data_IF_216043252302
#
_entry.id   IF_216043252302
#
_cell.length_a   1.000
_cell.length_b   1.000
_cell.length_c   1.000
_cell.angle_alpha   90.00
_cell.angle_beta   90.00
_cell.angle_gamma   90.00
#
_symmetry.space_group_name_H-M   'P 1'
#
loop_
_entity.id
_entity.type
_entity.pdbx_description
1 polymer ?
#
# COMPACT_ATOMS: atom_id res chain seq x y z
N UNK A 1 29.31 16.50 0.91
CA UNK A 1 28.70 17.45 0.27
C UNK A 1 27.50 17.43 1.45
N UNK A 2 26.55 18.38 1.34
CA UNK A 2 25.35 18.16 2.43
C UNK A 2 24.30 17.86 1.63
N UNK A 3 24.04 17.29 1.82
CA UNK A 3 22.76 16.17 1.82
C UNK A 3 21.31 17.71 1.38
N UNK A 4 21.10 17.75 0.18
CA UNK A 4 19.91 18.96 0.32
C UNK A 4 18.64 17.89 0.53
N UNK A 5 17.92 18.01 1.38
CA UNK A 5 16.87 17.12 2.23
C UNK A 5 16.05 17.53 0.81
N UNK A 6 15.85 16.70 0.24
CA UNK A 6 14.68 16.49 -1.11
C UNK A 6 13.59 16.17 -0.26
N UNK A 7 12.64 17.47 -0.44
CA UNK A 7 11.03 17.62 0.15
C UNK A 7 10.44 16.53 -0.33
N UNK A 8 10.56 15.70 -1.37
CA UNK A 8 9.53 14.54 -1.84
C UNK A 8 10.41 13.20 -0.87
N UNK A 9 11.58 13.55 -0.57
CA UNK A 9 11.87 12.07 0.41
C UNK A 9 11.40 12.27 1.64
N UNK A 10 11.16 13.57 2.20
CA UNK A 10 11.05 13.73 3.37
C UNK A 10 9.47 13.39 3.67
N UNK A 11 8.75 13.49 2.90
CA UNK A 11 7.20 13.15 2.49
C UNK A 11 6.89 11.81 2.58
N UNK A 12 8.24 11.02 2.20
CA UNK A 12 8.35 9.45 2.27
C UNK A 12 8.36 9.01 3.49
N UNK A 13 9.63 9.47 4.41
CA UNK A 13 9.56 8.95 5.64
C UNK A 13 8.43 9.88 7.08
N UNK A 14 7.76 11.11 6.19
CA UNK A 14 6.84 11.09 7.19
C UNK A 14 5.85 10.40 6.56
N UNK A 15 5.17 10.00 5.67
CA UNK A 15 4.04 8.61 5.47
C UNK A 15 4.58 7.32 6.08
N UNK A 16 5.77 7.01 6.20
CA UNK A 16 6.79 5.93 7.05
C UNK A 16 6.17 5.88 8.38
N UNK A 17 6.52 6.99 8.99
CA UNK A 17 5.97 7.69 10.17
C UNK A 17 4.01 7.64 10.44
N UNK A 18 3.88 8.39 9.90
CA UNK A 18 2.08 8.07 10.11
C UNK A 18 1.27 6.55 10.10
N UNK A 19 1.94 5.54 8.75
CA UNK A 19 1.76 4.58 9.15
C UNK A 19 1.90 3.82 10.27
N UNK A 20 3.26 4.00 10.74
CA UNK A 20 3.88 2.77 11.98
C UNK A 20 3.05 3.73 13.02
N UNK A 21 2.91 4.75 13.29
CA UNK A 21 2.15 5.26 14.69
C UNK A 21 1.07 4.91 14.86
N UNK A 22 -0.06 4.57 13.28
CA UNK A 22 -1.28 4.34 13.21
C UNK A 22 -1.13 3.05 13.67
N UNK A 23 -0.32 2.16 12.72
CA UNK A 23 -0.60 0.87 12.77
C UNK A 23 -0.45 0.35 14.53
N UNK A 24 0.29 1.09 15.20
CA UNK A 24 0.76 0.96 16.19
C UNK A 24 -0.45 0.98 17.16
N UNK A 25 -1.18 2.53 17.14
CA UNK A 25 -1.93 2.95 18.37
C UNK A 25 -3.16 1.93 17.87
N UNK A 26 -3.40 0.98 17.03
CA UNK A 26 -4.46 0.46 16.62
C UNK A 26 -3.99 -1.17 17.25
N UNK A 27 -3.27 -1.51 17.44
CA UNK A 27 -2.52 -2.99 18.11
C UNK A 27 -2.51 -2.52 19.03
N UNK A 28 -2.26 -1.79 19.81
CA UNK A 28 -2.64 -1.38 21.46
C UNK A 28 -3.28 -1.27 21.96
N UNK A 29 -4.22 -0.61 21.05
CA UNK A 29 -5.86 -0.55 21.32
C UNK A 29 -6.79 -1.60 21.39
N UNK A 30 -7.11 -2.37 20.51
CA UNK A 30 -7.71 -3.54 20.60
C UNK A 30 -7.53 -4.66 20.45
N UNK A 31 -8.06 -5.17 21.53
CA UNK A 31 -7.52 -6.74 22.29
C UNK A 31 -7.06 -7.48 20.95
N UNK A 32 -6.03 -8.17 20.47
CA UNK A 32 -5.33 -8.78 20.06
C UNK A 32 -6.33 -9.55 18.54
N UNK A 33 -7.40 -9.02 18.06
CA UNK A 33 -8.85 -9.08 17.16
C UNK A 33 -7.84 -9.43 15.58
N UNK A 34 -8.28 -10.20 15.32
CA UNK A 34 -7.96 -10.74 13.43
C UNK A 34 -7.37 -9.76 12.86
N UNK A 35 -8.46 -8.74 12.67
CA UNK A 35 -8.36 -7.56 11.88
C UNK A 35 -7.29 -6.33 12.21
N UNK A 36 -6.69 -6.11 13.61
CA UNK A 36 -6.08 -5.32 14.02
C UNK A 36 -4.52 -5.86 13.50
N UNK A 37 -4.21 -7.02 14.01
CA UNK A 37 -2.90 -7.97 13.31
C UNK A 37 -2.46 -7.36 11.48
N UNK A 38 -4.06 -7.94 10.87
CA UNK A 38 -3.89 -7.44 8.93
C UNK A 38 -3.60 -5.86 9.19
N UNK A 39 -4.60 -5.02 10.05
CA UNK A 39 -4.42 -3.67 9.64
C UNK A 39 -2.85 -3.03 9.92
N UNK A 40 -2.09 -3.29 10.92
CA UNK A 40 -1.20 -3.15 11.54
C UNK A 40 0.01 -3.49 10.41
N UNK A 41 -0.03 -5.27 10.15
CA UNK A 41 0.91 -5.41 9.33
C UNK A 41 0.96 -4.51 8.12
N UNK A 42 -0.27 -4.69 7.32
CA UNK A 42 -0.81 -3.84 6.21
C UNK A 42 -0.15 -2.65 6.15
N UNK A 43 -0.42 -1.75 7.36
CA UNK A 43 0.22 -0.56 7.43
C UNK A 43 1.96 -0.29 7.70
N UNK A 44 2.11 -1.15 8.28
CA UNK A 44 4.04 -1.89 8.13
C UNK A 44 4.52 -1.61 6.59
N UNK A 45 3.88 -2.79 5.97
CA UNK A 45 4.04 -2.91 4.49
C UNK A 45 4.05 -1.57 4.12
N UNK A 46 2.97 -0.48 4.34
CA UNK A 46 3.20 0.82 3.69
C UNK A 46 3.83 2.07 4.26
N UNK A 47 4.45 1.37 5.02
CA UNK A 47 5.13 1.83 5.91
C UNK A 47 6.92 1.84 5.24
N UNK A 48 7.04 0.52 4.98
CA UNK A 48 8.06 0.10 3.76
C UNK A 48 8.77 0.64 2.99
N UNK A 49 7.48 0.37 2.04
CA UNK A 49 7.05 0.91 0.82
C UNK A 49 7.70 2.38 0.88
N UNK A 50 6.90 3.09 1.72
CA UNK A 50 7.18 4.44 1.81
C UNK A 50 8.75 4.82 1.95
N UNK A 51 9.36 4.12 2.77
CA UNK A 51 10.71 4.58 3.07
C UNK A 51 11.48 4.33 1.88
N UNK A 52 10.98 2.97 1.43
CA UNK A 52 12.08 2.49 -0.11
C UNK A 52 11.30 3.53 -1.13
N UNK A 53 10.16 3.98 -1.42
CA UNK A 53 9.95 5.26 -1.97
C UNK A 53 10.55 6.33 -1.76
N UNK A 54 11.05 6.73 -0.61
CA UNK A 54 11.84 8.01 -0.09
C UNK A 54 13.32 8.24 -0.49
N UNK A 55 13.83 6.46 -0.09
CA UNK A 55 15.64 6.45 -1.06
C UNK A 55 15.64 6.36 -2.00
N UNK A 56 14.90 5.91 -2.64
CA UNK A 56 14.63 6.04 -4.47
C UNK A 56 14.26 7.61 -4.73
N UNK A 57 13.93 8.24 -4.09
CA UNK A 57 13.91 9.58 -4.52
C UNK A 57 14.84 10.54 -4.43
N UNK A 58 16.06 10.10 -2.86
CA UNK A 58 17.38 10.58 -2.77
C UNK A 58 18.34 9.74 -3.63
N UNK A 59 18.28 8.71 -4.36
CA UNK A 59 19.28 8.13 -5.04
C UNK A 59 19.89 8.70 -6.42
N UNK A 60 20.99 8.99 -6.66
CA UNK A 60 21.84 9.77 -7.42
C UNK A 60 22.18 8.99 -8.34
N UNK A 61 21.69 7.79 -8.64
CA UNK A 61 22.54 6.76 -9.92
C UNK A 61 21.17 5.75 -10.23
N UNK A 62 21.12 5.41 -11.56
CA UNK A 62 20.34 4.28 -11.89
C UNK A 62 20.30 3.30 -11.32
N UNK A 63 21.19 2.46 -10.56
CA UNK A 63 21.08 1.05 -9.97
C UNK A 63 20.74 1.43 -8.63
N UNK A 64 20.66 2.60 -7.94
CA UNK A 64 20.29 2.80 -6.65
C UNK A 64 18.63 2.84 -6.76
N UNK A 65 18.27 3.51 -7.78
CA UNK A 65 16.97 3.69 -7.91
C UNK A 65 16.67 2.09 -8.23
N UNK A 66 17.29 1.81 -8.97
CA UNK A 66 16.69 -0.23 -9.34
C UNK A 66 16.68 -0.88 -8.58
N UNK A 67 17.41 -0.46 -7.72
CA UNK A 67 17.45 -1.47 -6.62
C UNK A 67 16.26 -1.46 -5.19
N UNK A 68 16.46 0.55 -4.97
CA UNK A 68 15.39 0.77 -4.34
C UNK A 68 13.82 0.32 -4.37
N UNK A 69 13.66 0.30 -5.94
CA UNK A 69 12.45 -0.31 -6.57
C UNK A 69 11.88 -1.50 -6.85
N UNK A 70 12.79 -2.36 -6.90
CA UNK A 70 12.56 -3.56 -6.94
C UNK A 70 12.67 -3.92 -5.45
N UNK A 71 12.74 -3.93 -4.38
CA UNK A 71 12.82 -3.98 -2.84
C UNK A 71 11.48 -3.44 -2.76
N UNK A 72 10.86 -2.42 -3.45
CA UNK A 72 9.78 -2.02 -3.30
C UNK A 72 8.85 -2.75 -3.66
N UNK A 73 8.73 -3.17 -5.54
CA UNK A 73 7.97 -4.12 -5.42
C UNK A 73 7.69 -5.24 -5.07
N UNK A 74 9.26 -5.84 -4.15
CA UNK A 74 9.12 -6.93 -3.68
C UNK A 74 8.45 -6.96 -2.28
N UNK A 75 8.10 -5.42 -1.30
CA UNK A 75 7.33 -5.11 -0.69
C UNK A 75 5.59 -5.39 -0.74
N UNK A 76 5.58 -4.32 -1.98
CA UNK A 76 4.09 -4.53 -2.70
C UNK A 76 4.04 -5.74 -2.84
N UNK A 77 4.21 -6.87 -3.32
CA UNK A 77 3.67 -8.38 -3.37
C UNK A 77 3.53 -8.99 -2.64
N UNK A 78 3.94 -8.37 -0.96
CA UNK A 78 2.99 -8.41 0.30
C UNK A 78 1.72 -8.50 0.89
N UNK A 79 1.62 -6.72 0.00
CA UNK A 79 0.35 -6.16 0.57
C UNK A 79 -1.03 -6.76 0.24
N UNK A 80 -1.25 -7.60 -1.02
CA UNK A 80 -2.90 -7.92 -0.90
C UNK A 80 -3.16 -9.37 -0.20
N UNK A 81 -2.30 -9.87 0.07
CA UNK A 81 -2.69 -11.25 1.23
C UNK A 81 -3.15 -10.44 2.47
N UNK A 82 -2.02 -9.56 2.51
CA UNK A 82 -2.13 -8.53 4.60
C UNK A 82 -3.76 -7.71 4.56
N UNK A 83 -3.74 -7.24 3.16
CA UNK A 83 -4.67 -6.19 3.25
C UNK A 83 -6.02 -6.66 2.50
N UNK A 84 -6.82 -7.37 1.75
CA UNK A 84 -7.35 -8.89 1.98
C UNK A 84 -7.62 -9.48 3.06
N UNK A 85 -6.71 -10.13 3.83
CA UNK A 85 -7.14 -10.38 5.02
C UNK A 85 -7.71 -9.40 6.21
N UNK A 86 -7.12 -8.25 6.05
CA UNK A 86 -7.96 -7.30 7.05
C UNK A 86 -9.57 -7.06 6.34
N UNK A 87 -9.72 -6.93 4.84
CA UNK A 87 -10.86 -6.44 3.87
C UNK A 87 -11.87 -7.50 4.62
N UNK A 88 -11.49 -8.72 4.83
CA UNK A 88 -12.98 -9.99 5.02
C UNK A 88 -12.62 -9.45 6.68
N UNK A 89 -12.06 -9.65 7.59
CA UNK A 89 -12.30 -9.22 9.14
C UNK A 89 -12.73 -8.04 9.65
N UNK A 90 -12.35 -6.60 9.03
CA UNK A 90 -12.74 -5.82 9.49
C UNK A 90 -14.52 -5.49 9.59
N UNK A 91 -14.77 -5.37 10.89
CA UNK A 91 -16.28 -4.73 11.12
C UNK A 91 -17.42 -6.27 10.65
N UNK A 92 -16.97 -7.23 10.99
CA UNK A 92 -17.69 -9.07 11.06
C UNK A 92 -17.63 -9.52 11.95
N UNK A 93 -18.53 -9.94 12.55
CA UNK A 93 -19.23 -11.16 13.87
C UNK A 93 -18.05 -12.33 13.63
N UNK A 94 -18.38 -12.63 12.07
CA UNK A 94 -18.16 -14.42 11.79
C UNK A 94 -16.95 -14.35 11.21
N UNK A 95 -15.91 -13.66 11.86
CA UNK A 95 -14.38 -13.82 10.55
C UNK A 95 -13.66 -14.50 10.65
N UNK A 96 -14.00 -15.67 11.71
CA UNK A 96 -13.46 -17.31 11.31
C UNK A 96 -13.58 -17.71 10.29
N UNK A 97 -14.99 -18.10 9.75
CA UNK A 97 -15.50 -18.90 8.86
C UNK A 97 -14.93 -17.91 7.60
N UNK A 98 -15.17 -16.65 7.87
CA UNK A 98 -14.79 -16.17 6.48
C UNK A 98 -13.60 -16.27 6.12
N UNK A 99 -12.31 -16.42 6.86
CA UNK A 99 -11.07 -16.56 6.67
C UNK A 99 -10.62 -18.35 6.66
N UNK A 100 -11.33 -19.02 7.34
CA UNK A 100 -11.45 -20.68 6.60
C UNK A 100 -11.81 -20.83 5.32
N UNK A 101 -13.04 -20.19 5.13
CA UNK A 101 -13.33 -20.17 3.67
C UNK A 101 -12.23 -19.56 2.58
N UNK A 102 -11.94 -18.19 2.54
CA UNK A 102 -11.03 -17.47 1.77
C UNK A 102 -9.82 -18.34 1.96
N UNK A 103 -8.85 -18.26 2.64
CA UNK A 103 -8.15 -18.91 3.18
C UNK A 103 -7.26 -19.49 1.75
N UNK A 104 -7.98 -20.09 0.94
CA UNK A 104 -6.92 -20.53 -0.68
C UNK A 104 -6.86 -18.87 -1.26
N UNK A 105 -7.97 -17.79 -1.59
CA UNK A 105 -7.62 -16.80 -1.73
C UNK A 105 -6.34 -15.70 -1.27
N UNK A 106 -6.13 -16.08 -0.41
CA UNK A 106 -5.40 -15.29 0.96
C UNK A 106 -3.78 -16.11 0.13
N UNK A 107 -3.73 -16.79 0.28
CA UNK A 107 -2.44 -18.02 0.19
C UNK A 107 -1.80 -17.25 -1.30
N UNK A 108 -3.27 -17.77 -2.02
CA UNK A 108 -2.93 -17.01 -4.01
C UNK A 108 -2.63 -15.79 -3.71
N UNK A 109 -3.01 -14.55 -3.37
CA UNK A 109 -2.61 -13.29 -2.98
C UNK A 109 -1.72 -13.28 -2.28
N UNK A 110 -0.88 -13.96 -1.32
CA UNK A 110 0.45 -14.20 -1.10
C UNK A 110 1.63 -14.62 -2.11
N UNK A 111 1.20 -15.78 -2.38
CA UNK A 111 2.36 -16.85 -3.55
C UNK A 111 2.83 -16.46 -4.77
N UNK A 112 1.71 -15.87 -4.84
CA UNK A 112 1.57 -15.58 -7.19
C UNK A 112 2.70 -14.41 -7.11
N UNK A 113 2.04 -13.17 -6.51
CA UNK A 113 2.87 -12.22 -6.56
C UNK A 113 3.85 -12.15 -6.32
N UNK A 114 4.11 -12.89 -4.96
CA UNK A 114 6.15 -13.30 -4.84
C UNK A 114 6.31 -14.25 -5.49
N UNK A 115 5.87 -15.05 -6.14
CA UNK A 115 6.52 -15.85 -7.13
C UNK A 115 6.80 -15.11 -8.94
N UNK A 116 6.28 -14.22 -9.31
CA UNK A 116 6.57 -13.18 -9.92
C UNK A 116 7.94 -12.52 -9.86
N UNK A 117 7.92 -11.80 -8.71
CA UNK A 117 9.01 -11.00 -8.49
C UNK A 117 10.34 -12.14 -8.01
N UNK A 118 10.32 -13.64 -7.64
CA UNK A 118 11.56 -14.51 -7.78
C UNK A 118 11.57 -14.60 -9.22
N UNK A 119 10.83 -15.30 -10.35
CA UNK A 119 10.88 -15.20 -11.38
C UNK A 119 11.22 -14.66 -12.09
N UNK A 120 10.80 -12.91 -11.77
CA UNK A 120 11.29 -11.91 -12.40
C UNK A 120 12.45 -11.25 -11.84
N UNK A 121 13.19 -11.69 -10.90
CA UNK A 121 13.98 -10.86 -10.09
C UNK A 121 14.94 -10.04 -10.94
N UNK A 122 15.74 -10.65 -11.98
CA UNK A 122 16.76 -9.61 -12.62
C UNK A 122 16.48 -9.11 -13.78
N UNK A 123 14.79 -8.75 -14.10
CA UNK A 123 14.12 -8.34 -15.40
C UNK A 123 13.08 -7.52 -14.96
N UNK A 124 12.96 -7.26 -13.58
CA UNK A 124 11.82 -6.65 -13.38
C UNK A 124 11.82 -4.75 -13.95
N UNK A 125 12.70 -4.30 -13.89
CA UNK A 125 12.74 -2.82 -14.05
C UNK A 125 14.49 -2.57 -14.74
N UNK A 126 13.81 -1.83 -15.72
CA UNK A 126 15.13 -0.91 -16.32
C UNK A 126 15.01 0.57 -16.17
N UNK A 127 15.65 1.02 -15.82
CA UNK A 127 16.10 2.77 -15.03
C UNK A 127 16.86 3.26 -16.24
N UNK A 128 16.17 4.32 -17.15
CA UNK A 128 16.52 5.23 -17.93
C UNK A 128 16.54 6.64 -18.13
N UNK A 129 17.73 7.41 -18.38
CA UNK A 129 17.11 8.99 -18.44
C UNK A 129 16.22 9.29 -18.85
N UNK A 130 15.37 10.37 -18.30
CA UNK A 130 14.23 10.81 -18.90
C UNK A 130 14.37 11.94 -19.80
N UNK A 131 14.17 11.78 -21.09
CA UNK A 131 14.24 13.14 -22.20
C UNK A 131 15.95 13.76 -22.23
N UNK A 132 16.94 13.05 -21.98
CA UNK A 132 17.83 13.70 -21.92
C UNK A 132 18.25 14.75 -20.62
N UNK A 133 16.98 15.04 -19.74
CA UNK A 133 16.75 15.70 -18.27
C UNK A 133 17.87 15.44 -17.13
N UNK A 134 19.16 16.01 -17.30
CA UNK A 134 19.80 15.48 -15.87
C UNK A 134 18.85 15.47 -14.70
N UNK A 135 18.81 14.34 -13.91
CA UNK A 135 18.34 13.91 -12.76
C UNK A 135 16.94 13.91 -13.02
N UNK A 136 16.33 13.75 -13.93
CA UNK A 136 14.80 12.82 -14.40
C UNK A 136 15.04 11.25 -14.99
N UNK A 137 14.36 10.64 -14.26
CA UNK A 137 14.37 9.51 -14.40
C UNK A 137 12.75 8.43 -14.59
N UNK A 138 13.67 7.42 -16.01
CA UNK A 138 11.90 6.90 -16.12
C UNK A 138 12.41 5.54 -16.02
N UNK A 139 11.28 5.04 -14.96
CA UNK A 139 11.43 3.78 -14.56
C UNK A 139 10.82 2.78 -15.51
N UNK A 140 11.31 1.95 -16.71
CA UNK A 140 10.20 1.49 -17.42
C UNK A 140 10.65 -0.17 -16.50
N UNK A 141 9.04 -0.58 -16.76
CA UNK A 141 8.22 -1.75 -16.47
C UNK A 141 8.51 -2.92 -16.82
N UNK A 142 9.12 -4.13 -17.22
CA UNK A 142 9.67 -5.46 -18.07
C UNK A 142 8.33 -6.09 -17.89
N UNK A 143 8.19 -6.95 -18.33
CA UNK A 143 7.00 -8.06 -18.64
C UNK A 143 6.30 -8.39 -17.30
N UNK A 144 7.21 -9.12 -16.32
CA UNK A 144 6.91 -9.48 -14.68
C UNK A 144 6.70 -8.25 -14.22
N UNK A 145 7.15 -7.23 -14.20
CA UNK A 145 6.53 -6.31 -13.23
C UNK A 145 4.83 -5.32 -13.87
N UNK A 146 5.09 -5.77 -15.22
CA UNK A 146 3.56 -5.31 -15.75
C UNK A 146 2.63 -6.23 -15.29
N UNK A 147 2.69 -7.09 -15.27
CA UNK A 147 1.88 -8.74 -14.76
C UNK A 147 2.23 -8.33 -13.24
N UNK A 148 2.94 -8.25 -12.15
CA UNK A 148 2.81 -8.16 -11.20
C UNK A 148 1.70 -6.97 -10.84
N UNK A 149 1.96 -5.61 -11.44
CA UNK A 149 1.29 -3.98 -11.13
C UNK A 149 -0.23 -5.20 -11.58
N UNK A 150 -0.70 -5.30 -12.72
CA UNK A 150 -1.49 -5.95 -12.84
C UNK A 150 -2.42 -6.87 -11.92
N UNK A 151 -1.57 -7.93 -11.23
CA UNK A 151 -2.21 -8.70 -10.33
C UNK A 151 -2.49 -7.73 -8.87
N UNK A 152 -1.62 -6.89 -8.67
CA UNK A 152 -1.62 -6.10 -7.49
C UNK A 152 -2.83 -4.91 -7.85
N UNK A 153 -3.30 -4.34 -8.97
CA UNK A 153 -4.21 -3.90 -9.25
C UNK A 153 -5.45 -4.34 -8.90
N UNK A 154 -5.93 -5.91 -9.64
CA UNK A 154 -6.93 -6.47 -8.93
C UNK A 154 -7.15 -6.68 -7.69
N UNK A 155 -6.12 -6.84 -7.08
CA UNK A 155 -5.85 -6.81 -5.54
C UNK A 155 -6.77 -5.77 -4.96
N UNK A 156 -6.12 -4.22 -5.38
CA UNK A 156 -6.55 -3.30 -4.76
C UNK A 156 -8.26 -3.44 -4.56
N UNK A 157 -8.85 -3.49 -6.22
CA UNK A 157 -10.26 -3.36 -6.29
C UNK A 157 -10.73 -4.56 -5.29
N UNK A 158 -10.27 -5.38 -5.62
CA UNK A 158 -10.93 -6.99 -4.48
C UNK A 158 -10.86 -6.25 -3.35
N UNK A 159 -10.14 -5.60 -2.58
CA UNK A 159 -9.65 -4.34 -0.98
C UNK A 159 -11.25 -3.79 -0.95
N UNK A 160 -10.90 -2.71 -1.85
CA UNK A 160 -12.30 -1.69 -1.89
C UNK A 160 -13.32 -2.84 -1.95
N UNK A 161 -14.20 -3.22 -2.75
CA UNK A 161 -15.36 -4.01 -2.84
C UNK A 161 -15.53 -4.53 -1.28
N UNK A 162 -14.55 -4.82 -0.82
CA UNK A 162 -14.83 -5.76 0.33
C UNK A 162 -15.14 -5.26 1.43
N UNK A 163 -14.41 -3.87 1.43
CA UNK A 163 -14.65 -3.22 2.67
C UNK A 163 -16.23 -1.82 1.95
N UNK A 164 -16.00 -1.36 1.03
CA UNK A 164 -17.43 -1.20 0.88
C UNK A 164 -18.62 -1.99 1.08
N UNK A 165 -18.22 -3.02 0.61
CA UNK A 165 -19.42 -4.18 1.04
C UNK A 165 -19.86 -4.54 2.40
N UNK A 166 -18.54 -4.32 2.91
CA UNK A 166 -18.88 -3.56 4.55
C UNK A 166 -19.43 -2.75 4.78
N UNK A 167 -19.40 -1.91 4.79
CA UNK A 167 -19.59 -0.54 4.77
C UNK A 167 -21.26 -0.34 4.23
N UNK A 168 -21.86 -0.73 3.32
CA UNK A 168 -22.87 -1.24 2.44
C UNK A 168 -23.67 -2.17 3.41
N UNK A 169 -23.35 -3.01 4.27
CA UNK A 169 -24.30 -4.02 5.16
C UNK A 169 -24.54 -3.18 6.60
N UNK A 170 -23.29 -1.93 7.10
CA UNK A 170 -23.69 -1.54 8.29
C UNK A 170 -24.67 0.23 8.48
N UNK A 171 -25.26 -0.55 9.60
CA UNK A 171 -26.12 0.20 10.11
C UNK A 171 -26.13 1.21 11.05
N UNK A 172 -26.64 2.16 11.03
CA UNK A 172 -26.68 3.16 12.37
C UNK A 172 -25.23 3.82 13.21
N UNK A 173 -25.30 3.58 14.31
CA UNK A 173 -23.68 4.01 14.53
C UNK A 173 -22.36 2.87 14.36
N UNK A 174 -23.19 2.09 13.90
CA UNK A 174 -21.33 1.11 13.08
C UNK A 174 -21.32 1.76 11.85
N UNK A 175 -22.45 2.37 11.05
CA UNK A 175 -21.59 2.88 9.71
C UNK A 175 -20.77 4.21 10.00
N UNK A 176 -21.27 4.95 11.09
CA UNK A 176 -20.62 6.07 11.44
C UNK A 176 -19.16 5.71 11.86
N UNK A 177 -19.19 4.97 13.18
CA UNK A 177 -17.71 4.43 13.43
C UNK A 177 -17.32 3.88 12.41
N UNK A 178 -17.04 3.30 11.37
CA UNK A 178 -16.57 2.84 10.10
C UNK A 178 -16.13 3.69 8.93
N UNK A 179 -16.72 4.77 8.73
CA UNK A 179 -17.15 6.06 7.70
C UNK A 179 -15.82 6.18 7.71
N UNK A 180 -15.12 7.26 8.57
CA UNK A 180 -13.51 7.28 8.25
C UNK A 180 -12.41 6.04 7.87
N UNK A 181 -12.52 4.93 8.47
CA UNK A 181 -11.69 3.81 7.98
C UNK A 181 -11.86 3.45 6.30
N UNK A 182 -13.55 3.30 5.97
CA UNK A 182 -13.49 3.09 5.03
C UNK A 182 -12.59 4.01 3.43
N UNK A 183 -13.04 5.26 4.13
CA UNK A 183 -12.61 6.54 3.27
C UNK A 183 -11.34 6.65 3.20
N UNK A 184 -10.42 6.52 4.17
CA UNK A 184 -8.68 6.40 4.80
C UNK A 184 -8.26 5.61 3.84
N UNK A 185 -8.71 3.93 3.70
CA UNK A 185 -8.87 2.92 3.23
C UNK A 185 -8.80 3.15 1.29
N UNK A 186 -10.01 3.72 1.07
CA UNK A 186 -10.19 4.39 -0.23
C UNK A 186 -9.22 5.43 -0.93
N UNK A 187 -8.85 6.00 0.09
CA UNK A 187 -7.83 7.15 -0.97
C UNK A 187 -6.88 6.55 -0.64
N UNK A 188 -6.07 5.70 0.22
CA UNK A 188 -5.01 4.77 0.02
C UNK A 188 -4.90 3.99 -1.48
N UNK A 189 -5.57 3.38 -1.66
CA UNK A 189 -6.10 2.05 -2.37
C UNK A 189 -6.53 2.84 -3.44
N UNK A 190 -6.66 3.68 -3.78
CA UNK A 190 -8.01 4.44 -5.12
C UNK A 190 -6.32 4.98 -5.37
N UNK A 191 -5.43 5.64 -4.92
CA UNK A 191 -4.13 6.29 -5.76
C UNK A 191 -3.46 5.42 -6.25
N UNK A 192 -2.94 4.31 -5.26
CA UNK A 192 -2.50 3.12 -5.92
C UNK A 192 -3.25 2.29 -6.99
N UNK A 193 -4.24 2.54 -7.32
CA UNK A 193 -5.22 2.12 -8.51
C UNK A 193 -4.59 2.94 -9.67
N UNK A 194 -4.99 3.79 -9.18
CA UNK A 194 -4.25 5.39 -10.50
C UNK A 194 -3.00 5.18 -10.72
N UNK A 195 -1.94 5.08 -9.95
CA UNK A 195 -0.66 4.88 -9.98
C UNK A 195 -0.16 3.80 -11.21
N UNK A 196 -0.85 2.41 -10.26
CA UNK A 196 -0.45 1.12 -11.54
C UNK A 196 -1.21 1.04 -12.85
N UNK A 197 -2.35 1.69 -12.70
CA UNK A 197 -3.06 1.93 -13.92
C UNK A 197 -2.05 2.50 -14.98
N UNK A 198 -1.81 3.72 -14.24
CA UNK A 198 -0.82 4.83 -15.38
C UNK A 198 0.93 3.80 -15.57
N UNK A 199 1.68 2.97 -14.79
CA UNK A 199 2.21 2.51 -15.03
C UNK A 199 2.38 1.19 -15.91
N UNK A 200 0.94 0.34 -15.94
CA UNK A 200 1.07 -0.68 -16.57
C UNK A 200 0.60 0.31 -18.16
N UNK A 201 -0.25 1.41 -18.50
CA UNK A 201 -0.41 1.95 -19.57
C UNK A 201 0.86 2.33 -20.65
N UNK A 202 1.34 3.13 -19.39
CA UNK A 202 3.03 3.37 -20.13
C UNK A 202 3.95 2.63 -20.05
N UNK A 203 3.40 1.56 -19.32
CA UNK A 203 4.91 0.37 -19.50
C UNK A 203 5.96 0.39 -18.74
N UNK A 204 5.66 1.78 -17.48
CA UNK A 204 6.96 2.16 -16.75
C UNK A 204 6.39 3.13 -16.06
N UNK A 205 7.06 4.27 -14.99
CA UNK A 205 6.37 5.95 -14.39
C UNK A 205 7.85 6.62 -14.12
N UNK A 206 7.67 7.59 -14.00
CA UNK A 206 8.05 8.90 -13.18
C UNK A 206 8.14 8.36 -12.30
N UNK A 207 9.41 8.88 -11.20
CA UNK A 207 9.22 9.23 -9.64
C UNK A 207 8.50 10.12 -9.26
N UNK A 208 7.96 11.02 -10.03
CA UNK A 208 6.46 11.91 -9.58
C UNK A 208 5.35 11.31 -9.07
N UNK A 209 4.87 9.90 -9.48
CA UNK A 209 3.91 9.30 -9.23
C UNK A 209 4.38 8.75 -7.80
N UNK A 210 5.10 8.61 -7.36
CA UNK A 210 5.72 7.95 -5.95
C UNK A 210 5.03 9.38 -4.80
N UNK A 211 5.06 10.69 -5.11
CA UNK A 211 4.42 11.56 -4.21
C UNK A 211 3.09 11.14 -4.36
N UNK A 212 2.24 10.84 -5.22
CA UNK A 212 0.94 10.64 -5.24
C UNK A 212 0.82 9.54 -4.45
N UNK A 213 1.29 8.30 -4.26
CA UNK A 213 1.04 7.28 -3.30
C UNK A 213 1.52 8.04 -1.78
N UNK A 214 2.31 8.68 -1.89
CA UNK A 214 2.56 8.78 -0.43
C UNK A 214 1.61 10.26 0.29
N UNK A 215 1.50 11.13 -0.78
CA UNK A 215 0.38 11.92 -0.16
C UNK A 215 -0.59 11.23 0.18
N UNK A 216 -1.49 10.15 -0.86
CA UNK A 216 -2.80 9.69 -0.52
C UNK A 216 -2.82 9.06 0.69
N UNK A 217 -1.32 8.30 1.19
CA UNK A 217 -1.38 7.65 2.23
C UNK A 217 -1.10 7.97 3.88
N UNK A 218 -0.66 9.56 3.49
CA UNK A 218 -0.79 10.49 5.04
C UNK A 218 -2.24 10.65 4.83
N UNK A 219 -3.20 11.00 3.60
CA UNK A 219 -4.13 11.91 3.81
C UNK A 219 -5.20 10.49 4.03
N UNK A 220 -4.88 9.88 4.10
CA UNK A 220 -5.44 8.19 4.39
C UNK A 220 -5.62 8.06 5.75
N UNK A 221 -3.86 8.08 6.25
CA UNK A 221 -3.55 7.83 7.54
C UNK A 221 -4.38 9.07 8.76
N UNK A 222 -4.20 10.38 8.54
CA UNK A 222 -5.30 11.46 8.91
C UNK A 222 -6.62 11.22 9.43
N UNK A 223 -7.23 10.09 8.32
CA UNK A 223 -8.65 9.98 8.12
C UNK A 223 -8.96 8.65 9.27
N UNK A 224 -7.89 8.34 8.79
CA UNK A 224 -8.01 6.88 10.02
C UNK A 224 -7.61 7.36 10.83
N UNK A 225 -6.98 8.05 12.12
CA UNK A 225 -6.88 8.47 13.05
C UNK A 225 -8.24 9.35 13.23
N UNK A 226 -8.42 10.48 12.71
CA UNK A 226 -9.43 10.74 13.16
C UNK A 226 -10.82 10.31 13.38
N UNK A 227 -10.82 8.83 12.33
CA UNK A 227 -12.02 7.69 12.73
C UNK A 227 -11.76 7.09 14.55
N UNK A 228 -10.71 6.82 14.77
CA UNK A 228 -9.99 6.09 16.16
C UNK A 228 -10.37 7.23 17.61
N UNK A 229 -10.15 8.59 16.66
CA UNK A 229 -10.87 9.65 17.85
C UNK A 229 -12.06 9.77 18.38
N UNK A 230 -12.36 10.10 17.03
CA UNK A 230 -13.97 10.35 16.98
C UNK A 230 -14.68 8.80 17.38
N UNK A 231 -14.53 7.99 17.43
CA UNK A 231 -15.04 6.78 18.00
C UNK A 231 -15.02 6.72 19.79
N UNK A 232 -14.30 7.66 19.77
CA UNK A 232 -14.91 7.57 21.38
C UNK A 232 -13.60 6.98 22.32
N UNK A 233 -13.03 6.84 23.65
CA UNK A 233 -11.97 5.79 23.97
C UNK A 233 -13.17 5.21 24.75
N UNK A 234 -14.37 4.24 24.39
CA UNK A 234 -14.92 3.33 24.70
C UNK A 234 -14.96 2.07 23.75
N UNK A 235 -14.60 1.45 23.91
CA UNK A 235 -15.11 -0.11 23.32
C UNK A 235 -16.60 -0.79 24.31
#
# INVERSE_FOLDING_TARGET
MPTTVNYQSLLGYAAAAFSILIGAAVLLRTRRKAASWFFGGGMCLLAADSVLGGLSLQASSADEIATWQTLALTVKALMPSVWLGFSLTYSRGNYREFLARFRPLLILALLVPLSVVVWGRNNLLNVQPFNDVVGAWWIRYEEPAKFLNGLLLIASVAILMNVEKTFRSAVGTMQWRIKFVVIGVGIIFGARIYTRSQGILFSGHNLALIVIDLGALIIGCVLIFLAYVRAGFRE
#
